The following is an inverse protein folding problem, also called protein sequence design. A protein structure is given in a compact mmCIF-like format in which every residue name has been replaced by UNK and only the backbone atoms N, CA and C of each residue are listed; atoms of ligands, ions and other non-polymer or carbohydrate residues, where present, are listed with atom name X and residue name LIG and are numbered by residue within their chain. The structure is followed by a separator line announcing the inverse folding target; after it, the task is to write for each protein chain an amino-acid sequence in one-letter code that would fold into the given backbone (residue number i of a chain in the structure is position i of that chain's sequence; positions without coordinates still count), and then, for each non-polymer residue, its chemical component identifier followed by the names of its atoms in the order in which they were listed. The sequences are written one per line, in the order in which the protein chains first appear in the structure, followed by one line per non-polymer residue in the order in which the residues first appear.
data_IF_988129481193
#
_entry.id   IF_988129481193
#
_cell.length_a   1.000
_cell.length_b   1.000
_cell.length_c   1.000
_cell.angle_alpha   90.00
_cell.angle_beta   90.00
_cell.angle_gamma   90.00
#
_symmetry.space_group_name_H-M   'P 1'
#
loop_
_entity.id
_entity.type
_entity.pdbx_description
1 polymer ?
#
# COMPACT_ATOMS: atom_id res chain seq x y z
N UNK A 1 25.34 30.42 34.31
CA UNK A 1 24.68 29.02 34.24
C UNK A 1 23.79 28.93 33.06
N UNK A 2 24.24 28.53 31.82
CA UNK A 2 23.72 28.60 30.60
C UNK A 2 22.65 27.71 30.64
N UNK A 3 21.13 27.27 30.74
CA UNK A 3 19.93 26.86 31.07
C UNK A 3 20.31 25.91 29.82
N UNK A 4 20.69 24.72 29.54
CA UNK A 4 20.29 23.43 28.61
C UNK A 4 18.87 24.04 27.98
N UNK A 5 18.63 23.90 27.05
CA UNK A 5 17.14 23.86 26.64
C UNK A 5 16.79 22.66 26.53
N UNK A 6 15.58 22.56 26.82
CA UNK A 6 15.06 21.32 27.10
C UNK A 6 14.96 20.55 26.03
N UNK A 7 15.94 19.31 25.67
CA UNK A 7 15.69 18.12 24.82
C UNK A 7 13.97 17.98 24.56
N UNK A 8 13.59 18.38 23.53
CA UNK A 8 12.18 17.95 23.25
C UNK A 8 11.67 16.49 22.77
N UNK A 9 13.15 15.64 22.08
CA UNK A 9 13.06 14.68 21.41
C UNK A 9 13.74 14.03 21.84
N UNK A 10 12.66 13.30 23.04
CA UNK A 10 13.19 11.61 23.10
C UNK A 10 13.19 11.00 22.17
N UNK A 11 14.26 10.55 21.85
CA UNK A 11 15.22 9.57 20.59
C UNK A 11 13.67 8.50 20.29
N UNK A 12 12.60 8.85 19.92
CA UNK A 12 11.55 7.80 19.30
C UNK A 12 11.79 6.46 18.98
N UNK A 13 11.76 5.32 19.81
CA UNK A 13 12.30 3.51 19.42
C UNK A 13 12.14 3.64 17.55
N UNK A 14 10.47 4.40 17.14
CA UNK A 14 10.36 4.24 16.43
C UNK A 14 10.72 5.00 14.82
N UNK A 15 12.25 5.98 15.05
CA UNK A 15 13.06 6.18 13.87
C UNK A 15 14.32 5.67 13.97
N UNK A 16 14.09 4.06 14.31
CA UNK A 16 15.42 3.30 13.95
C UNK A 16 15.30 3.18 12.73
N UNK A 17 16.26 3.09 12.04
CA UNK A 17 16.55 2.31 10.41
C UNK A 17 16.99 1.19 11.30
N UNK A 18 16.25 0.51 10.54
CA UNK A 18 16.12 -1.59 10.59
C UNK A 18 16.29 -2.28 9.12
N UNK A 19 17.21 -3.44 9.26
CA UNK A 19 17.13 -4.19 8.15
C UNK A 19 16.13 -4.67 8.12
N UNK A 20 15.32 -4.93 6.52
CA UNK A 20 13.71 -5.65 6.19
C UNK A 20 14.44 -7.04 6.65
N UNK A 21 15.39 -7.59 5.90
CA UNK A 21 15.57 -9.38 5.84
C UNK A 21 15.85 -9.59 7.27
N UNK A 22 16.76 -8.77 8.32
CA UNK A 22 17.13 -9.41 9.48
C UNK A 22 15.46 -9.55 10.54
N UNK A 23 14.25 -8.26 10.25
CA UNK A 23 13.53 -8.90 10.77
C UNK A 23 12.99 -10.06 10.82
N UNK A 24 12.60 -10.26 9.28
CA UNK A 24 12.11 -11.49 8.60
C UNK A 24 12.60 -12.71 9.40
N UNK A 25 13.96 -12.74 9.34
CA UNK A 25 15.05 -13.91 9.63
C UNK A 25 14.73 -13.67 11.57
N UNK A 26 14.29 -12.26 11.67
CA UNK A 26 14.39 -13.03 13.28
C UNK A 26 12.69 -13.19 13.56
N UNK A 27 11.63 -12.78 13.32
CA UNK A 27 10.52 -13.37 13.25
C UNK A 27 10.51 -15.17 12.82
N UNK A 28 10.94 -15.65 11.78
CA UNK A 28 10.87 -17.13 11.81
C UNK A 28 11.91 -17.98 12.86
N UNK A 29 12.37 -16.91 13.49
CA UNK A 29 13.29 -17.83 14.71
C UNK A 29 12.43 -17.90 16.12
N UNK A 30 11.17 -17.14 16.02
CA UNK A 30 10.40 -16.80 17.43
C UNK A 30 8.78 -17.51 17.05
N UNK A 31 8.93 -17.45 15.47
CA UNK A 31 7.61 -18.21 15.15
C UNK A 31 7.67 -19.65 14.92
N UNK A 32 6.71 -20.62 15.16
CA UNK A 32 6.84 -21.94 14.87
C UNK A 32 6.37 -22.15 13.65
N UNK A 33 6.65 -23.54 12.68
CA UNK A 33 5.68 -24.01 12.23
C UNK A 33 4.17 -24.02 11.92
N UNK A 34 3.35 -24.15 12.64
CA UNK A 34 1.64 -23.48 12.81
C UNK A 34 1.84 -22.08 13.25
N UNK A 35 2.41 -21.06 12.95
CA UNK A 35 2.19 -19.63 13.07
C UNK A 35 2.81 -19.34 11.59
N UNK A 36 3.27 -19.93 10.76
CA UNK A 36 3.92 -19.44 9.65
C UNK A 36 3.02 -20.45 8.59
N UNK A 37 2.40 -21.28 8.67
CA UNK A 37 1.53 -22.64 8.08
C UNK A 37 0.50 -21.41 7.30
N UNK A 38 0.45 -21.90 5.67
CA UNK A 38 -0.47 -21.70 5.25
C UNK A 38 -1.75 -22.06 5.08
N UNK A 39 -1.98 -23.52 5.34
CA UNK A 39 -3.00 -24.21 5.07
C UNK A 39 -3.97 -24.30 6.17
N UNK A 40 -5.00 -23.83 5.15
CA UNK A 40 -6.29 -23.77 6.43
C UNK A 40 -6.36 -25.22 6.85
N UNK A 41 -6.53 -24.14 8.32
CA UNK A 41 -7.09 -25.48 9.26
C UNK A 41 -8.17 -25.82 8.80
N UNK A 42 -8.79 -27.25 9.56
CA UNK A 42 -9.90 -27.27 8.72
C UNK A 42 -11.25 -26.93 9.94
N UNK A 43 -12.98 -26.51 9.25
CA UNK A 43 -13.01 -25.34 10.10
C UNK A 43 -13.54 -25.37 11.40
N UNK A 44 -13.82 -26.64 11.39
CA UNK A 44 -14.51 -27.33 12.83
C UNK A 44 -12.92 -27.12 13.76
N UNK A 45 -12.05 -27.47 13.74
CA UNK A 45 -10.65 -27.57 14.51
C UNK A 45 -10.46 -25.60 14.68
N UNK A 46 -10.45 -25.12 14.04
CA UNK A 46 -10.36 -23.94 13.55
C UNK A 46 -11.86 -23.06 15.27
N UNK A 47 -12.80 -23.33 14.32
CA UNK A 47 -14.03 -23.18 15.67
C UNK A 47 -13.82 -23.40 16.98
N UNK A 48 -13.41 -24.42 17.53
CA UNK A 48 -12.98 -25.24 18.39
C UNK A 48 -11.79 -24.41 19.49
N UNK A 49 -10.48 -24.29 18.13
CA UNK A 49 -9.57 -23.31 18.80
C UNK A 49 -9.94 -21.85 19.56
N UNK A 50 -10.66 -20.79 18.18
CA UNK A 50 -11.73 -19.96 18.83
C UNK A 50 -11.85 -20.03 20.17
N UNK A 51 -12.94 -20.95 19.74
CA UNK A 51 -14.35 -20.89 21.26
C UNK A 51 -13.14 -21.09 22.76
N UNK A 52 -11.91 -22.24 22.47
CA UNK A 52 -11.03 -22.23 23.62
C UNK A 52 -10.50 -20.95 24.08
N UNK A 53 -9.89 -20.59 23.41
CA UNK A 53 -9.14 -19.14 23.28
C UNK A 53 -9.89 -17.70 23.83
N UNK A 54 -11.70 -18.32 23.28
CA UNK A 54 -12.65 -16.75 24.02
C UNK A 54 -13.43 -17.38 25.51
N UNK A 55 -12.48 -18.42 26.03
CA UNK A 55 -13.59 -19.30 26.75
C UNK A 55 -14.51 -19.38 26.85
N UNK A 56 -15.02 -19.53 26.03
CA UNK A 56 -16.48 -20.08 25.12
C UNK A 56 -16.93 -21.35 25.88
N UNK A 57 -18.18 -21.85 26.53
CA UNK A 57 -18.64 -23.15 26.78
C UNK A 57 -18.74 -24.07 25.18
N UNK A 58 -18.72 -24.85 24.89
CA UNK A 58 -19.10 -25.64 23.95
C UNK A 58 -20.69 -25.81 23.69
N UNK A 59 -21.39 -25.83 24.51
CA UNK A 59 -22.70 -25.03 24.04
C UNK A 59 -23.11 -23.78 23.50
N UNK A 60 -22.08 -22.59 24.42
CA UNK A 60 -22.50 -21.55 23.53
C UNK A 60 -21.52 -21.39 22.10
N UNK A 61 -20.66 -22.00 21.87
CA UNK A 61 -20.04 -22.06 20.79
C UNK A 61 -20.60 -22.55 19.82
N UNK A 62 -21.50 -23.56 19.91
CA UNK A 62 -22.65 -24.04 18.90
C UNK A 62 -23.62 -23.27 18.74
N UNK A 63 -24.01 -22.41 19.50
CA UNK A 63 -25.02 -21.18 19.48
C UNK A 63 -25.02 -20.47 18.32
N UNK A 64 -23.25 -20.09 18.89
CA UNK A 64 -23.11 -19.30 17.60
C UNK A 64 -22.77 -19.35 16.70
N UNK A 65 -22.20 -20.39 16.13
CA UNK A 65 -21.76 -20.86 14.92
C UNK A 65 -23.14 -21.27 14.06
N UNK A 66 -24.55 -21.45 14.79
CA UNK A 66 -25.46 -21.37 14.06
C UNK A 66 -26.25 -20.27 14.16
N UNK A 67 -25.98 -19.33 14.48
CA UNK A 67 -26.42 -17.94 15.20
C UNK A 67 -25.70 -17.03 13.62
N UNK A 68 -24.55 -17.19 13.62
CA UNK A 68 -23.45 -15.75 13.10
C UNK A 68 -23.45 -17.56 11.67
N UNK A 69 -24.09 -18.58 11.26
CA UNK A 69 -23.99 -19.06 10.02
C UNK A 69 -23.95 -17.85 8.64
N UNK A 70 -23.65 -18.33 7.87
CA UNK A 70 -23.50 -17.50 6.36
C UNK A 70 -25.32 -17.63 6.30
N UNK A 71 -25.64 -18.33 6.33
CA UNK A 71 -27.18 -18.74 5.80
C UNK A 71 -27.84 -17.58 7.04
N UNK A 72 -27.77 -17.46 8.20
CA UNK A 72 -28.73 -16.76 8.63
C UNK A 72 -28.03 -15.32 8.52
N UNK A 73 -27.27 -15.24 7.82
CA UNK A 73 -26.99 -13.62 6.82
C UNK A 73 -27.44 -13.40 5.18
N UNK A 74 -28.00 -14.49 5.16
CA UNK A 74 -29.01 -14.34 4.15
C UNK A 74 -30.45 -14.21 4.07
N UNK A 75 -30.35 -13.04 3.56
CA UNK A 75 -32.15 -12.32 3.52
C UNK A 75 -33.16 -13.96 3.07
N UNK A 76 -34.44 -13.84 3.80
CA UNK A 76 -35.15 -14.74 3.56
C UNK A 76 -35.39 -14.84 1.98
N UNK A 77 -35.93 -15.89 1.17
CA UNK A 77 -36.01 -15.92 0.07
C UNK A 77 -37.11 -14.76 -0.73
N UNK A 78 -37.56 -13.78 0.04
CA UNK A 78 -37.64 -12.24 -0.66
C UNK A 78 -36.99 -11.73 -0.63
N UNK A 79 -36.54 -11.03 -1.65
CA UNK A 79 -36.15 -9.84 -2.06
C UNK A 79 -36.57 -8.08 -1.40
N UNK A 80 -36.94 -8.46 0.12
CA UNK A 80 -36.88 -6.64 0.70
C UNK A 80 -36.25 -6.13 0.10
N UNK A 81 -36.68 -4.59 -0.30
CA UNK A 81 -35.98 -3.42 -0.95
C UNK A 81 -35.25 -2.69 0.22
N UNK A 82 -33.79 -3.32 0.18
CA UNK A 82 -32.83 -2.32 1.28
C UNK A 82 -32.54 -1.12 1.37
N UNK A 83 -33.72 -0.16 0.61
CA UNK A 83 -34.19 1.27 1.18
C UNK A 83 -35.06 1.53 2.11
N UNK A 84 -36.53 0.31 2.48
CA UNK A 84 -37.26 0.43 3.43
C UNK A 84 -36.45 0.08 4.68
N UNK A 85 -36.39 1.51 5.63
CA UNK A 85 -36.18 1.16 7.17
C UNK A 85 -37.26 0.52 7.69
N UNK A 86 -37.60 -0.47 8.71
CA UNK A 86 -38.48 -0.71 9.30
C UNK A 86 -38.46 -0.02 10.57
N UNK A 87 -40.23 0.68 10.45
CA UNK A 87 -40.08 1.85 11.47
C UNK A 87 -39.55 1.62 13.27
N UNK A 88 -39.45 0.78 13.35
CA UNK A 88 -39.36 -0.32 15.02
C UNK A 88 -37.57 -0.23 15.24
N UNK A 89 -37.18 -0.03 14.13
CA UNK A 89 -35.58 0.32 14.90
C UNK A 89 -34.93 1.10 15.60
N UNK A 90 -34.39 0.16 16.66
CA UNK A 90 -33.51 1.14 17.39
C UNK A 90 -32.24 1.68 17.35
N UNK A 91 -31.77 0.92 16.44
CA UNK A 91 -30.47 1.24 15.90
C UNK A 91 -29.92 2.60 15.06
N UNK A 92 -29.02 2.99 15.74
CA UNK A 92 -28.59 4.25 15.73
C UNK A 92 -28.02 4.33 14.04
N UNK A 93 -27.12 3.15 13.48
CA UNK A 93 -26.74 3.19 12.14
C UNK A 93 -28.48 3.60 11.29
N UNK A 94 -29.40 2.60 11.48
CA UNK A 94 -30.49 2.87 10.46
C UNK A 94 -31.32 4.33 11.03
N UNK A 95 -31.42 4.74 12.01
CA UNK A 95 -31.64 6.42 12.00
C UNK A 95 -30.44 7.23 11.48
N UNK A 96 -29.34 6.94 11.48
CA UNK A 96 -28.70 7.58 10.51
C UNK A 96 -29.25 7.36 8.95
N UNK A 97 -29.15 6.01 8.58
CA UNK A 97 -29.57 5.67 7.14
C UNK A 97 -30.16 6.75 6.56
N UNK A 98 -31.78 6.66 7.39
CA UNK A 98 -32.93 7.18 7.09
C UNK A 98 -32.97 8.57 7.04
N UNK A 99 -31.86 9.26 7.76
CA UNK A 99 -31.69 10.65 7.38
C UNK A 99 -31.23 10.88 5.97
N UNK A 100 -30.07 10.07 5.78
CA UNK A 100 -29.39 10.03 4.74
C UNK A 100 -30.58 9.96 3.38
N UNK A 101 -31.69 8.70 3.29
CA UNK A 101 -32.55 8.73 2.63
C UNK A 101 -33.32 9.43 2.50
N UNK A 102 -33.69 10.34 3.40
CA UNK A 102 -34.59 11.34 3.13
C UNK A 102 -34.05 12.82 2.64
N UNK A 103 -32.54 13.37 3.10
CA UNK A 103 -31.82 14.07 2.25
C UNK A 103 -31.79 13.58 0.85
N UNK A 104 -31.73 12.36 0.43
CA UNK A 104 -31.58 11.98 -1.09
C UNK A 104 -33.40 12.38 -1.60
N UNK A 105 -34.39 12.14 -1.02
CA UNK A 105 -35.64 12.68 -1.48
C UNK A 105 -35.62 14.31 -1.58
N UNK A 106 -35.33 15.02 -0.82
CA UNK A 106 -35.10 16.32 -0.78
C UNK A 106 -34.09 17.42 -1.39
N UNK A 107 -32.92 16.40 -2.17
CA UNK A 107 -32.01 16.99 -2.53
C UNK A 107 -31.94 16.09 -4.04
N UNK A 108 -31.94 16.91 -4.96
CA UNK A 108 -31.34 16.44 -6.48
C UNK A 108 -30.22 16.04 -6.31
N UNK A 109 -29.20 16.63 -5.92
CA UNK A 109 -27.83 16.32 -5.64
C UNK A 109 -27.71 14.94 -4.99
N UNK A 110 -26.92 13.90 -5.95
CA UNK A 110 -26.49 12.73 -5.25
C UNK A 110 -25.08 12.57 -5.38
N UNK A 111 -24.85 12.77 -3.93
CA UNK A 111 -23.62 12.64 -3.67
C UNK A 111 -23.13 11.16 -4.38
N UNK A 112 -22.61 10.74 -5.33
CA UNK A 112 -22.43 9.45 -5.39
C UNK A 112 -21.34 9.12 -5.29
N UNK A 113 -20.66 8.23 -4.34
CA UNK A 113 -19.51 7.82 -3.64
C UNK A 113 -18.48 7.90 -4.78
N UNK A 114 -17.56 8.29 -4.67
CA UNK A 114 -16.61 8.92 -5.74
C UNK A 114 -16.11 7.71 -6.90
N UNK A 115 -16.80 7.47 -7.61
CA UNK A 115 -16.80 6.30 -8.34
C UNK A 115 -15.26 5.37 -8.77
N UNK A 116 -13.96 6.66 -8.40
CA UNK A 116 -12.63 5.99 -8.21
C UNK A 116 -12.47 5.03 -7.27
N UNK A 117 -12.68 5.36 -5.87
CA UNK A 117 -13.26 4.34 -4.62
C UNK A 117 -13.95 2.93 -4.81
N UNK A 118 -14.95 3.14 -5.56
CA UNK A 118 -15.72 1.96 -5.77
C UNK A 118 -15.50 0.90 -6.51
N UNK A 119 -14.68 1.79 -7.72
CA UNK A 119 -13.68 1.22 -8.83
C UNK A 119 -12.55 0.34 -7.87
N UNK A 120 -11.76 1.45 -7.13
CA UNK A 120 -10.27 0.44 -6.38
C UNK A 120 -10.97 -0.64 -5.46
N UNK A 121 -11.99 -0.50 -4.57
CA UNK A 121 -12.40 -1.33 -3.85
C UNK A 121 -12.90 -2.73 -4.94
N UNK A 122 -13.43 -2.47 -5.85
CA UNK A 122 -13.36 -3.60 -6.79
C UNK A 122 -12.33 -4.19 -7.10
N UNK A 123 -11.52 -3.51 -8.07
CA UNK A 123 -10.13 -4.00 -8.25
C UNK A 123 -9.19 -4.87 -7.11
N UNK A 124 -9.56 -4.29 -6.20
CA UNK A 124 -9.10 -4.81 -4.71
C UNK A 124 -9.84 -6.57 -4.26
N UNK A 125 -11.06 -6.01 -4.66
CA UNK A 125 -12.10 -7.54 -4.41
C UNK A 125 -11.86 -8.37 -5.18
N UNK A 126 -11.19 -8.45 -6.27
CA UNK A 126 -10.95 -9.31 -7.56
C UNK A 126 -10.06 -10.22 -6.98
N UNK A 127 -8.86 -9.62 -6.29
CA UNK A 127 -8.07 -10.77 -5.92
C UNK A 127 -8.53 -11.74 -4.52
N UNK A 128 -9.32 -11.25 -3.56
CA UNK A 128 -9.99 -11.37 -2.42
C UNK A 128 -10.33 -13.17 -2.32
N UNK A 129 -9.35 -13.97 -2.03
CA UNK A 129 -10.16 -15.30 -2.12
C UNK A 129 -9.51 -15.74 -3.36
N UNK A 130 -8.98 -15.46 -4.01
CA UNK A 130 -8.78 -16.31 -5.48
C UNK A 130 -7.17 -16.77 -5.14
N UNK A 131 -7.15 -18.41 -5.94
CA UNK A 131 -5.73 -19.06 -5.58
C UNK A 131 -5.26 -18.03 -7.09
N UNK A 132 -3.33 -18.37 -7.16
CA UNK A 132 -2.60 -18.17 -8.23
C UNK A 132 -2.99 -19.41 -8.89
N UNK A 133 -2.86 -19.10 -10.81
CA UNK A 133 -3.51 -20.54 -11.46
C UNK A 133 -1.73 -20.99 -11.68
N UNK A 134 -0.85 -20.12 -11.37
CA UNK A 134 0.38 -21.13 -11.33
C UNK A 134 1.11 -20.62 -10.25
N UNK A 135 1.88 -22.27 -10.05
CA UNK A 135 2.48 -22.40 -8.62
C UNK A 135 3.38 -21.60 -8.60
N UNK A 136 4.05 -20.51 -9.65
CA UNK A 136 4.95 -19.58 -9.23
C UNK A 136 5.06 -18.59 -8.44
N UNK A 137 3.49 -18.21 -8.75
CA UNK A 137 3.26 -17.21 -8.11
C UNK A 137 2.38 -17.32 -6.66
N UNK A 138 2.73 -18.50 -6.02
CA UNK A 138 2.52 -19.08 -4.96
C UNK A 138 3.36 -18.28 -3.88
N UNK A 139 3.33 -18.04 -2.52
CA UNK A 139 3.68 -17.21 -1.40
C UNK A 139 4.59 -18.64 -0.49
N UNK A 140 6.03 -18.00 -0.55
CA UNK A 140 6.67 -19.16 0.72
C UNK A 140 5.99 -18.88 2.05
N UNK A 141 6.18 -19.47 2.70
CA UNK A 141 5.67 -19.70 4.69
C UNK A 141 6.76 -18.73 5.02
N UNK A 142 6.05 -18.23 6.04
CA UNK A 142 7.23 -16.95 6.30
C UNK A 142 8.06 -16.06 5.54
N UNK A 143 7.48 -15.90 4.32
CA UNK A 143 7.92 -14.48 3.62
C UNK A 143 7.22 -13.18 4.41
N UNK A 144 8.19 -12.47 4.22
CA UNK A 144 7.73 -10.84 4.40
C UNK A 144 7.27 -10.14 3.74
N UNK A 145 6.29 -9.20 4.12
CA UNK A 145 5.04 -8.76 3.29
C UNK A 145 4.81 -7.28 3.81
N UNK A 146 5.27 -5.94 3.20
CA UNK A 146 5.43 -4.50 3.50
C UNK A 146 4.52 -4.10 2.46
N UNK A 147 3.78 -3.18 3.22
CA UNK A 147 2.61 -2.39 2.78
C UNK A 147 3.15 -1.06 2.65
N UNK A 148 3.36 -0.49 1.40
CA UNK A 148 3.62 0.68 0.95
C UNK A 148 2.41 1.71 0.43
N UNK A 149 2.69 2.95 0.71
CA UNK A 149 1.70 3.71 0.62
C UNK A 149 2.19 4.89 -0.47
N UNK A 150 1.90 5.10 -1.83
CA UNK A 150 2.86 5.95 -2.47
C UNK A 150 1.62 7.49 -2.81
N UNK A 151 2.21 8.27 -2.58
CA UNK A 151 1.21 9.64 -2.56
C UNK A 151 1.69 10.29 -4.01
N UNK A 152 0.49 11.22 -4.52
CA UNK A 152 0.74 11.74 -5.62
C UNK A 152 2.17 12.88 -5.77
N UNK A 153 2.50 12.72 -6.61
CA UNK A 153 3.59 13.75 -6.84
C UNK A 153 3.71 15.02 -6.52
N UNK A 154 4.41 15.32 -5.86
CA UNK A 154 4.47 16.70 -4.75
C UNK A 154 4.35 17.90 -5.63
N UNK A 155 4.55 17.77 -6.93
CA UNK A 155 3.98 19.61 -8.16
C UNK A 155 2.73 19.63 -8.18
N UNK A 156 2.00 18.49 -7.64
CA UNK A 156 0.31 18.59 -7.77
C UNK A 156 -0.68 19.49 -6.35
N UNK A 157 -0.34 20.54 -6.34
CA UNK A 157 -0.39 21.14 -4.93
C UNK A 157 -2.49 21.04 -4.66
N UNK A 158 -2.97 20.49 -5.50
CA UNK A 158 -4.35 19.88 -5.39
C UNK A 158 -4.62 18.70 -4.63
N UNK A 159 -3.80 17.93 -4.85
CA UNK A 159 -3.51 16.33 -4.07
C UNK A 159 -2.54 16.32 -2.82
N UNK A 160 -2.06 17.47 -2.51
CA UNK A 160 -1.30 17.72 -1.75
C UNK A 160 -2.01 17.19 -0.37
N UNK A 161 -3.54 16.63 -0.29
CA UNK A 161 -3.84 17.18 1.70
C UNK A 161 -4.97 15.15 1.26
N UNK A 162 -3.70 14.49 2.09
CA UNK A 162 -4.12 13.15 3.71
C UNK A 162 -4.67 11.66 2.60
N UNK A 163 -4.71 11.63 1.26
CA UNK A 163 -4.85 10.32 0.65
C UNK A 163 -3.89 9.85 -0.25
N UNK A 164 -3.31 8.56 0.10
CA UNK A 164 -1.75 8.00 -0.82
C UNK A 164 -2.67 7.55 -1.92
N UNK A 165 -2.36 7.28 -2.87
CA UNK A 165 -2.62 7.87 -4.30
C UNK A 165 -2.61 6.16 -5.34
N UNK A 166 -1.80 5.19 -4.27
CA UNK A 166 -2.05 4.11 -4.42
C UNK A 166 -1.17 3.24 -3.06
N UNK A 167 -1.70 2.44 -3.12
CA UNK A 167 -1.26 1.42 -1.68
C UNK A 167 -0.91 0.18 -2.59
N UNK A 168 0.02 -0.65 -2.14
CA UNK A 168 1.02 -1.72 -2.80
C UNK A 168 1.25 -2.71 -1.96
N UNK A 169 1.00 -4.22 -1.72
CA UNK A 169 2.00 -5.11 -0.83
C UNK A 169 2.82 -5.56 -1.74
N UNK A 170 4.21 -5.23 -1.47
CA UNK A 170 5.31 -6.03 -1.20
C UNK A 170 5.97 -6.93 -1.25
N UNK A 171 6.75 -8.25 -1.31
CA UNK A 171 7.41 -9.59 -0.92
C UNK A 171 8.45 -8.60 0.03
N UNK A 172 9.27 -9.32 0.51
CA UNK A 172 10.61 -8.78 0.95
C UNK A 172 11.81 -9.44 -0.39
N UNK A 173 11.51 -10.23 -0.46
CA UNK A 173 12.11 -11.20 -2.06
C UNK A 173 12.11 -10.49 -3.03
N UNK A 174 11.02 -9.59 -3.18
CA UNK A 174 10.65 -9.09 -4.46
C UNK A 174 12.26 -7.91 -5.05
N UNK A 175 11.82 -7.52 -5.99
CA UNK A 175 13.06 -6.70 -6.60
C UNK A 175 12.38 -5.08 -6.60
N UNK A 176 13.23 -4.24 -6.21
CA UNK A 176 13.03 -2.76 -6.26
C UNK A 176 12.35 -2.66 -7.81
N UNK A 177 12.77 -3.39 -8.93
CA UNK A 177 12.49 -2.84 -10.20
C UNK A 177 11.05 -3.05 -10.66
N UNK A 178 10.15 -4.38 -9.77
CA UNK A 178 9.25 -4.35 -10.12
C UNK A 178 8.15 -3.58 -9.13
N UNK A 179 8.54 -3.38 -8.38
CA UNK A 179 7.72 -2.19 -7.89
C UNK A 179 7.91 -0.60 -8.58
N UNK A 180 8.92 -0.78 -9.39
CA UNK A 180 8.68 0.73 -10.16
C UNK A 180 8.21 0.18 -11.01
N UNK A 181 7.71 -0.79 -11.93
CA UNK A 181 6.86 -1.09 -13.07
C UNK A 181 5.54 -0.91 -12.41
N UNK A 182 5.35 -1.78 -11.35
CA UNK A 182 4.08 -1.40 -10.97
C UNK A 182 3.18 0.34 -10.51
N UNK A 183 4.21 1.15 -10.42
CA UNK A 183 3.94 2.56 -10.12
C UNK A 183 3.18 3.33 -11.20
N UNK A 184 1.52 3.55 -11.37
CA UNK A 184 0.72 4.06 -12.28
C UNK A 184 1.21 5.45 -11.68
N UNK A 185 2.00 6.26 -12.59
CA UNK A 185 1.89 7.56 -12.41
C UNK A 185 1.30 8.28 -13.65
N UNK A 186 0.41 9.50 -13.40
CA UNK A 186 -0.18 10.32 -14.36
C UNK A 186 0.48 10.64 -15.24
N UNK A 187 1.71 11.28 -14.85
CA UNK A 187 2.84 11.57 -15.88
C UNK A 187 3.38 10.80 -16.98
N UNK A 188 3.37 9.53 -16.47
CA UNK A 188 3.88 8.29 -17.68
C UNK A 188 2.71 7.91 -18.34
N UNK A 189 1.68 8.32 -18.21
CA UNK A 189 0.54 8.58 -19.63
C UNK A 189 0.36 9.77 -20.57
N UNK A 190 1.45 11.06 -20.02
CA UNK A 190 1.48 11.74 -20.83
C UNK A 190 1.99 11.48 -22.34
N UNK A 191 1.19 11.96 -23.49
CA UNK A 191 1.92 11.66 -24.68
C UNK A 191 2.67 13.30 -24.55
N UNK A 192 4.00 12.52 -24.89
CA UNK A 192 4.97 13.66 -25.41
C UNK A 192 5.50 13.91 -26.48
N UNK A 193 5.69 14.83 -27.21
CA UNK A 193 5.93 15.29 -28.63
C UNK A 193 5.07 16.23 -29.58
N UNK A 194 5.37 17.07 -30.87
CA UNK A 194 4.64 17.85 -31.33
C UNK A 194 3.42 17.29 -32.50
N UNK A 195 2.58 17.57 -31.51
CA UNK A 195 1.41 16.86 -32.79
C UNK A 195 0.40 18.18 -33.96
N UNK A 196 0.93 19.15 -34.02
CA UNK A 196 1.05 20.34 -34.09
C UNK A 196 0.37 20.18 -35.97
N UNK A 197 0.76 19.70 -36.64
CA UNK A 197 0.76 19.24 -38.18
C UNK A 197 0.23 17.98 -38.38
N UNK A 198 -0.02 17.20 -37.48
CA UNK A 198 -0.88 15.92 -37.42
C UNK A 198 -1.70 15.59 -36.62
N UNK A 199 -2.97 16.24 -35.99
CA UNK A 199 -3.73 16.14 -34.70
C UNK A 199 -4.39 14.57 -34.59
N UNK A 200 -4.43 13.98 -35.60
CA UNK A 200 -5.14 12.63 -35.73
C UNK A 200 -4.46 11.59 -35.17
N UNK A 201 -2.90 12.14 -35.39
CA UNK A 201 -2.44 10.64 -35.74
C UNK A 201 -2.27 10.61 -34.01
N UNK A 202 -2.72 9.15 -33.91
CA UNK A 202 -2.47 8.24 -32.38
C UNK A 202 -0.75 8.25 -32.12
N UNK A 203 -0.19 8.66 -31.01
CA UNK A 203 0.61 8.14 -30.72
C UNK A 203 1.99 7.16 -30.11
N UNK A 204 2.52 6.73 -30.82
CA UNK A 204 3.36 5.57 -30.98
C UNK A 204 3.72 5.27 -29.50
N UNK A 205 4.21 6.42 -28.92
CA UNK A 205 4.66 5.96 -27.36
C UNK A 205 4.09 7.27 -26.45
N UNK A 206 4.10 6.41 -25.27
CA UNK A 206 4.06 7.31 -23.93
C UNK A 206 5.19 7.74 -23.53
N UNK A 207 5.45 9.08 -22.17
CA UNK A 207 6.09 9.18 -21.34
C UNK A 207 6.97 8.27 -20.56
N UNK A 208 6.49 7.15 -20.43
CA UNK A 208 6.81 6.03 -19.74
C UNK A 208 8.06 5.04 -20.73
N UNK A 209 7.42 5.36 -21.90
CA UNK A 209 8.25 4.34 -22.72
C UNK A 209 9.62 5.45 -23.05
N UNK A 210 9.45 6.49 -23.21
CA UNK A 210 10.69 7.18 -23.32
C UNK A 210 11.02 8.02 -22.44
N UNK A 211 11.24 8.02 -21.27
CA UNK A 211 11.58 8.53 -20.19
C UNK A 211 11.75 7.51 -19.08
N UNK A 212 12.78 6.45 -19.63
CA UNK A 212 13.07 5.41 -18.38
C UNK A 212 13.56 5.33 -17.28
N UNK A 213 13.96 6.36 -17.04
CA UNK A 213 15.32 6.63 -15.81
C UNK A 213 14.10 7.01 -14.61
N UNK A 214 14.44 6.63 -13.67
CA UNK A 214 14.23 6.77 -12.15
C UNK A 214 15.08 5.75 -10.86
N UNK A 215 14.73 6.45 -9.78
CA UNK A 215 15.15 6.29 -8.72
C UNK A 215 14.53 5.70 -7.29
N UNK A 216 14.77 4.86 -6.65
CA UNK A 216 14.11 5.25 -5.18
C UNK A 216 15.53 5.79 -4.05
N UNK A 217 15.16 6.68 -3.50
CA UNK A 217 16.07 6.94 -2.16
C UNK A 217 15.12 6.17 -1.14
N UNK A 218 16.02 5.64 0.14
CA UNK A 218 16.16 4.93 1.15
C UNK A 218 17.15 5.20 1.68
N UNK A 219 17.18 5.93 2.91
CA UNK A 219 18.79 6.19 3.93
C UNK A 219 19.48 6.41 3.71
N UNK A 220 19.55 7.36 2.58
CA UNK A 220 20.99 7.94 2.11
C UNK A 220 21.53 7.28 0.78
N UNK A 221 20.85 6.15 0.19
CA UNK A 221 21.03 5.63 -0.84
C UNK A 221 19.98 5.58 -2.24
N UNK A 222 20.45 6.08 -3.20
CA UNK A 222 20.03 6.38 -4.62
C UNK A 222 20.21 4.70 -4.90
N UNK A 223 18.91 4.59 -5.24
CA UNK A 223 19.14 3.18 -5.77
C UNK A 223 18.40 3.51 -7.81
N UNK A 224 18.94 3.75 -8.38
CA UNK A 224 19.22 3.61 -9.71
C UNK A 224 18.67 2.95 -10.62
N UNK A 225 17.28 2.88 -11.77
CA UNK A 225 17.00 1.94 -12.86
C UNK A 225 18.29 1.88 -14.04
N UNK A 226 19.10 0.76 -13.79
CA UNK A 226 20.33 1.21 -14.96
C UNK A 226 20.12 -0.28 -15.84
N UNK A 227 18.71 -0.69 -15.99
CA UNK A 227 18.28 -2.05 -16.87
C UNK A 227 18.27 -1.78 -18.44
N UNK A 228 18.36 -0.21 -18.73
CA UNK A 228 18.19 0.24 -20.14
C UNK A 228 19.19 1.13 -20.54
N UNK A 229 20.45 0.95 -21.53
CA UNK A 229 21.22 2.13 -21.59
C UNK A 229 20.72 3.33 -21.68
N UNK A 230 19.61 3.57 -21.94
CA UNK A 230 18.92 5.30 -21.77
C UNK A 230 18.52 5.38 -20.69
N UNK A 231 19.40 4.73 -19.81
CA UNK A 231 18.48 4.82 -18.02
C UNK A 231 19.90 6.54 -17.77
N UNK A 232 19.52 7.35 -17.82
CA UNK A 232 20.42 8.54 -16.70
C UNK A 232 20.38 8.10 -15.09
N UNK A 233 21.66 8.34 -14.92
CA UNK A 233 21.29 8.64 -13.24
C UNK A 233 21.40 9.73 -12.79
N UNK A 234 20.51 9.76 -12.17
CA UNK A 234 19.60 11.27 -11.82
C UNK A 234 19.76 11.54 -11.07
N UNK A 235 20.63 10.62 -9.66
CA UNK A 235 20.88 11.27 -8.55
C UNK A 235 22.48 11.58 -8.40
N UNK A 236 23.31 11.51 -9.67
CA UNK A 236 24.51 12.04 -9.88
C UNK A 236 24.34 13.02 -9.46
N UNK A 237 23.52 13.90 -10.15
CA UNK A 237 23.63 15.98 -9.47
C UNK A 237 23.29 16.22 -8.64
N UNK A 238 22.97 15.41 -7.64
CA UNK A 238 22.46 15.54 -5.71
C UNK A 238 23.70 15.54 -5.16
N UNK A 239 24.34 14.06 -5.52
CA UNK A 239 25.11 13.47 -5.07
C UNK A 239 26.95 14.19 -5.23
N UNK A 240 27.06 15.33 -6.24
CA UNK A 240 27.98 16.18 -6.39
C UNK A 240 27.60 17.28 -6.00
N UNK A 241 26.12 18.17 -5.95
CA UNK A 241 26.18 18.69 -5.51
C UNK A 241 26.00 18.79 -3.48
N UNK A 242 25.86 17.81 -2.98
CA UNK A 242 25.75 17.31 -1.43
C UNK A 242 27.06 17.41 -1.27
N UNK A 243 28.33 16.93 -2.24
CA UNK A 243 29.81 16.55 -1.55
C UNK A 243 29.95 18.26 -1.87
N UNK A 244 30.05 19.01 -2.37
CA UNK A 244 30.73 20.41 -3.24
C UNK A 244 30.14 21.26 -1.95
N UNK A 245 29.72 21.27 -0.88
CA UNK A 245 29.21 21.90 0.06
C UNK A 245 28.98 21.62 1.54
N UNK A 246 29.82 21.71 2.77
CA UNK A 246 29.94 21.01 4.14
C UNK A 246 28.69 21.23 4.57
N UNK A 247 27.73 20.74 4.39
CA UNK A 247 26.03 21.00 4.76
C UNK A 247 25.99 19.66 5.85
N UNK A 248 26.82 18.90 6.26
CA UNK A 248 26.37 18.04 6.99
C UNK A 248 25.47 16.59 6.40
N UNK A 249 25.49 16.66 4.73
CA UNK A 249 25.22 15.30 4.04
C UNK A 249 26.06 14.54 4.30
N UNK A 250 26.17 13.49 5.24
CA UNK A 250 27.07 12.20 5.26
C UNK A 250 26.65 11.14 4.04
N UNK A 251 28.01 10.93 3.24
CA UNK A 251 27.81 9.23 2.56
C UNK A 251 26.61 9.29 1.61
N UNK A 252 26.34 9.76 0.49
CA UNK A 252 25.09 9.66 -0.04
C UNK A 252 25.78 8.36 -1.33
N UNK A 253 25.04 7.47 -1.28
CA UNK A 253 25.40 6.28 -2.41
C UNK A 253 24.53 6.06 -3.38
N UNK A 254 25.06 6.00 -4.46
CA UNK A 254 24.18 5.23 -5.26
C UNK A 254 24.78 3.56 -6.08
N UNK A 255 23.39 2.64 -6.16
CA UNK A 255 23.42 2.05 -6.64
C UNK A 255 22.30 1.51 -7.60
N UNK A 256 22.69 0.26 -8.03
CA UNK A 256 21.54 -0.08 -9.42
C UNK A 256 20.91 -1.03 -8.84
N UNK A 257 19.45 -0.28 -8.98
CA UNK A 257 18.24 -0.60 -8.60
C UNK A 257 17.54 -2.47 -8.51
N UNK A 258 18.38 -2.59 -9.91
CA UNK A 258 18.17 -4.16 -10.06
C UNK A 258 18.82 -5.21 -9.66
N UNK A 259 19.86 -4.89 -8.60
CA UNK A 259 20.35 -6.02 -7.90
C UNK A 259 20.25 -6.11 -6.58
N UNK A 260 18.72 -5.23 -6.05
CA UNK A 260 18.24 -5.19 -4.59
C UNK A 260 16.81 -5.42 -4.45
N UNK A 261 16.74 -6.51 -3.21
CA UNK A 261 15.27 -6.61 -3.18
C UNK A 261 14.96 -5.28 -1.57
N UNK A 262 13.86 -5.78 -1.48
CA UNK A 262 12.99 -5.13 -0.03
C UNK A 262 13.90 -5.84 1.10
N UNK A 263 14.33 -6.76 1.22
CA UNK A 263 15.38 -7.36 2.35
C UNK A 263 16.68 -7.11 2.56
N UNK A 264 17.16 -5.98 1.98
CA UNK A 264 18.10 -5.42 1.66
C UNK A 264 18.41 -4.26 1.93
N UNK A 265 17.33 -4.03 2.22
CA UNK A 265 16.96 -2.14 2.43
C UNK A 265 17.26 -2.11 4.25
N UNK A 266 17.70 -0.95 4.22
CA UNK A 266 17.33 -0.51 6.22
C UNK A 266 15.92 0.70 5.98
N UNK A 267 15.44 0.52 6.80
CA UNK A 267 13.88 1.28 6.56
C UNK A 267 13.73 1.35 8.12
N UNK A 268 13.02 2.95 8.51
CA UNK A 268 11.84 2.91 9.13
C UNK A 268 10.23 3.02 8.86
N UNK A 269 9.26 2.68 9.70
CA UNK A 269 8.25 2.63 9.32
C UNK A 269 7.68 3.56 9.44
N UNK A 270 6.61 4.51 8.80
CA UNK A 270 5.60 5.96 8.50
C UNK A 270 6.75 6.50 8.93
N UNK A 271 8.26 6.71 7.70
CA UNK A 271 9.21 7.52 7.69
C UNK A 271 8.92 7.95 6.20
N UNK A 272 8.95 9.30 5.36
CA UNK A 272 8.89 9.19 3.86
C UNK A 272 10.57 8.95 3.34
N UNK A 273 9.72 8.06 2.39
CA UNK A 273 10.64 8.04 1.47
C UNK A 273 10.78 8.84 -0.15
N UNK A 274 11.61 9.01 -1.07
CA UNK A 274 11.39 9.20 -2.37
C UNK A 274 11.30 8.27 -3.30
N UNK A 275 10.41 8.54 -4.18
CA UNK A 275 10.75 7.58 -5.54
C UNK A 275 11.01 9.09 -6.77
N UNK A 276 11.53 9.19 -7.80
CA UNK A 276 11.61 9.97 -8.78
C UNK A 276 11.73 8.93 -10.16
N UNK A 277 11.09 9.55 -11.34
CA UNK A 277 10.78 9.67 -12.15
C UNK A 277 10.44 10.92 -13.08
N UNK A 278 11.26 10.40 -14.49
CA UNK A 278 11.38 11.60 -15.71
C UNK A 278 11.77 12.67 -15.31
N UNK A 279 12.86 12.75 -14.28
CA UNK A 279 13.16 13.58 -13.48
C UNK A 279 13.26 14.50 -12.71
N UNK A 280 11.88 14.98 -12.63
CA UNK A 280 11.36 16.03 -12.18
C UNK A 280 10.23 15.57 -11.36
N UNK A 281 9.90 14.03 -11.43
CA UNK A 281 8.13 13.38 -10.94
C UNK A 281 8.51 12.36 -9.85
N UNK A 282 8.25 13.53 -8.58
CA UNK A 282 9.10 13.47 -7.20
C UNK A 282 7.42 12.65 -6.45
N UNK A 283 7.45 11.54 -5.79
CA UNK A 283 6.39 10.24 -5.33
C UNK A 283 7.48 10.11 -4.04
N UNK A 284 6.37 10.83 -3.09
CA UNK A 284 6.54 10.20 -1.42
C UNK A 284 5.93 9.16 -1.48
N UNK A 285 6.80 7.58 -0.92
CA UNK A 285 7.01 6.42 -0.50
C UNK A 285 6.60 5.91 0.84
N UNK A 286 5.97 5.52 1.97
CA UNK A 286 5.88 5.48 3.41
C UNK A 286 5.66 4.19 3.02
N UNK A 287 6.45 3.32 4.15
CA UNK A 287 5.83 2.00 4.30
C UNK A 287 5.51 1.87 5.58
N UNK A 288 4.22 1.50 6.04
CA UNK A 288 3.61 1.74 6.86
C UNK A 288 3.38 0.15 7.57
N UNK A 289 3.72 -0.50 7.35
CA UNK A 289 3.47 -1.49 7.88
C UNK A 289 4.39 -3.18 7.54
N UNK A 290 4.95 -3.72 8.46
CA UNK A 290 5.53 -5.15 7.85
C UNK A 290 5.14 -5.85 8.41
N UNK A 291 4.40 -7.17 7.99
CA UNK A 291 4.25 -8.46 8.64
C UNK A 291 4.63 -9.81 8.02
#
# INVERSE_FOLDING_TARGET
AEAAAPDYESAEQYTRAFRVGALGLGWRRLLGPPDLSLAAEEAEEADVAVAAALGCAPGTAAELRTVCSVDMLMPSEKEEDPDVIPEDSSLLTLRIRKKALERREETIIVDRACRQETLTYEMESHATGKRPDNTTDLIEEGELLLTLNIFYPVIFQKHKEHKPYQTVLVLGSQKLTELRDSISCVSDLQIGGEFSSQPDQAPEHISKDLYKSAFFYFEGIFYNDKRYPECRDLSRTIIEWSESHDRGYENLQSFKMEDYVFNDLSLKIGFPYLYCHQGDCEHIIIVTDIR
#
